data_IF_566202830305
#
_entry.id   IF_566202830305
#
_cell.length_a   1.000
_cell.length_b   1.000
_cell.length_c   1.000
_cell.angle_alpha   90.00
_cell.angle_beta   90.00
_cell.angle_gamma   90.00
#
_symmetry.space_group_name_H-M   'P 1'
#
loop_
_entity.id
_entity.type
_entity.pdbx_description
1 polymer ?
#
# COMPACT_ATOMS: atom_id res chain seq x y z
N UNK A 1 8.38 17.58 -19.84
CA UNK A 1 9.93 16.55 -19.75
C UNK A 1 10.03 15.44 -19.14
N UNK A 2 9.02 14.28 -19.56
CA UNK A 2 8.87 12.74 -19.14
C UNK A 2 10.41 12.21 -18.90
N UNK A 3 11.33 12.30 -17.98
CA UNK A 3 12.34 11.60 -17.72
C UNK A 3 12.30 10.08 -18.57
N UNK A 4 13.15 9.71 -19.40
CA UNK A 4 13.75 8.30 -20.28
C UNK A 4 13.91 7.59 -18.86
N UNK A 5 12.49 6.55 -18.57
CA UNK A 5 12.34 5.62 -17.46
C UNK A 5 13.64 4.80 -17.30
N UNK A 6 14.30 4.39 -18.80
CA UNK A 6 15.50 3.05 -18.82
C UNK A 6 14.80 1.82 -18.58
N UNK A 7 13.74 2.07 -18.45
CA UNK A 7 13.51 0.76 -18.48
C UNK A 7 12.43 -0.02 -19.54
N UNK A 8 13.10 -1.23 -20.16
CA UNK A 8 12.17 -2.08 -21.55
C UNK A 8 10.47 -2.07 -21.14
N UNK A 9 9.61 -1.67 -22.25
CA UNK A 9 8.41 -1.24 -21.87
C UNK A 9 7.64 -2.10 -20.78
N UNK A 10 7.85 -3.51 -21.10
CA UNK A 10 7.34 -4.62 -20.34
C UNK A 10 7.30 -4.40 -19.13
N UNK A 11 8.82 -3.92 -18.43
CA UNK A 11 8.77 -3.53 -17.16
C UNK A 11 7.84 -2.19 -16.66
N UNK A 12 7.28 -1.38 -17.53
CA UNK A 12 6.61 -0.07 -17.03
C UNK A 12 5.51 -0.96 -17.46
N UNK A 13 4.50 -1.63 -18.51
CA UNK A 13 3.62 -2.27 -18.11
C UNK A 13 2.80 -2.95 -17.14
N UNK A 14 4.43 -3.86 -16.48
CA UNK A 14 3.79 -4.88 -15.40
C UNK A 14 3.94 -3.72 -14.02
N UNK A 15 4.32 -2.92 -14.43
CA UNK A 15 4.50 -1.31 -13.16
C UNK A 15 3.13 -0.62 -12.83
N UNK A 16 2.54 -0.74 -14.43
CA UNK A 16 1.02 -0.35 -13.95
C UNK A 16 -0.05 -1.16 -13.98
N UNK A 17 -0.05 -2.65 -14.37
CA UNK A 17 -0.81 -3.26 -14.05
C UNK A 17 -0.66 -3.88 -12.27
N UNK A 18 0.03 -3.98 -11.74
CA UNK A 18 0.29 -4.12 -10.45
C UNK A 18 -0.20 -2.78 -9.73
N UNK A 19 -0.18 -1.58 -10.48
CA UNK A 19 -0.70 -0.42 -9.64
C UNK A 19 -2.54 -0.66 -9.51
N UNK A 20 -2.63 -1.32 -10.56
CA UNK A 20 -3.98 -1.23 -10.47
C UNK A 20 -4.85 -2.43 -9.62
N UNK A 21 -4.11 -3.63 -9.69
CA UNK A 21 -4.31 -4.80 -8.60
C UNK A 21 -4.21 -4.30 -7.50
N UNK A 22 -3.06 -3.10 -6.87
CA UNK A 22 -3.14 -3.18 -5.08
C UNK A 22 -4.07 -2.17 -5.31
N UNK A 23 -4.69 -1.39 -6.10
CA UNK A 23 -5.98 -0.24 -5.72
C UNK A 23 -7.11 -0.93 -5.37
N UNK A 24 -7.97 -1.87 -6.65
CA UNK A 24 -8.45 -2.65 -6.29
C UNK A 24 -8.91 -3.73 -4.77
N UNK A 25 -7.55 -4.16 -4.41
CA UNK A 25 -7.53 -5.30 -3.73
C UNK A 25 -7.21 -4.63 -2.25
N UNK A 26 -6.98 -3.55 -2.05
CA UNK A 26 -6.45 -2.50 -0.97
C UNK A 26 -5.37 -3.64 -0.29
N UNK A 27 -4.12 -3.60 -0.58
CA UNK A 27 -3.28 -3.83 -0.03
C UNK A 27 -2.93 -5.63 0.66
N UNK A 28 -4.41 -6.74 0.22
CA UNK A 28 -4.04 -8.08 1.17
C UNK A 28 -3.54 -8.59 0.81
N UNK A 29 -2.72 -8.79 -0.62
CA UNK A 29 -1.90 -9.40 -0.92
C UNK A 29 -0.27 -9.14 -1.73
N UNK A 30 0.57 -10.41 -1.51
CA UNK A 30 1.89 -10.00 -2.76
C UNK A 30 1.71 -10.14 -3.92
N UNK A 31 1.12 -9.81 -4.84
CA UNK A 31 0.99 -9.69 -6.04
C UNK A 31 1.96 -9.82 -6.58
N UNK A 32 3.07 -9.00 -6.31
CA UNK A 32 4.61 -8.42 -6.58
C UNK A 32 4.89 -9.94 -7.73
N UNK A 33 5.35 -10.86 -7.13
CA UNK A 33 5.45 -11.92 -7.50
C UNK A 33 4.28 -12.56 -8.54
N UNK A 34 3.18 -12.85 -8.71
CA UNK A 34 2.71 -12.51 -9.91
C UNK A 34 2.24 -12.31 -11.06
N UNK A 35 2.46 -10.45 -10.52
CA UNK A 35 2.93 -10.01 -11.70
C UNK A 35 4.87 -9.69 -12.41
N UNK A 36 5.16 -9.61 -11.81
CA UNK A 36 6.60 -10.52 -12.05
C UNK A 36 6.85 -11.58 -12.84
N UNK A 37 6.29 -12.59 -12.80
CA UNK A 37 6.16 -13.70 -13.46
C UNK A 37 5.32 -13.66 -14.91
N UNK A 38 4.05 -12.73 -15.11
CA UNK A 38 3.20 -12.59 -15.61
C UNK A 38 4.09 -12.16 -17.01
N UNK A 39 5.08 -10.93 -16.62
CA UNK A 39 5.37 -9.80 -17.78
C UNK A 39 6.82 -10.15 -18.14
N UNK A 40 7.65 -11.32 -16.95
CA UNK A 40 9.07 -11.82 -17.37
C UNK A 40 9.83 -10.90 -17.01
N UNK A 41 9.20 -9.66 -15.58
CA UNK A 41 10.43 -8.73 -15.10
C UNK A 41 11.13 -9.84 -14.23
N UNK A 42 12.52 -9.48 -13.88
CA UNK A 42 12.56 -9.75 -12.34
C UNK A 42 12.17 -9.13 -11.48
N UNK A 43 12.15 -9.54 -10.41
CA UNK A 43 11.51 -8.53 -9.07
C UNK A 43 12.90 -7.44 -8.62
N UNK A 44 13.62 -7.55 -9.18
CA UNK A 44 14.60 -6.36 -8.61
C UNK A 44 14.34 -4.80 -9.66
N UNK A 45 14.50 -5.39 -10.95
CA UNK A 45 13.90 -4.18 -11.91
C UNK A 45 12.89 -3.95 -11.95
N UNK A 46 11.67 -4.36 -11.78
CA UNK A 46 10.19 -4.05 -10.94
C UNK A 46 10.25 -3.36 -9.91
N UNK A 47 10.60 -3.60 -8.60
CA UNK A 47 10.96 -2.96 -7.63
C UNK A 47 11.60 -1.22 -7.95
N UNK A 48 12.64 -1.28 -8.58
CA UNK A 48 13.10 -0.29 -9.46
C UNK A 48 12.55 0.64 -10.13
N UNK A 49 11.60 0.12 -10.88
CA UNK A 49 10.86 0.70 -12.14
C UNK A 49 9.59 1.17 -11.61
N UNK A 50 8.77 0.48 -10.58
CA UNK A 50 7.72 1.17 -9.45
C UNK A 50 8.32 2.29 -8.76
N UNK A 51 9.11 1.90 -8.09
CA UNK A 51 9.91 3.59 -7.50
C UNK A 51 10.30 4.74 -8.41
N UNK A 52 11.08 4.34 -9.63
CA UNK A 52 11.41 5.46 -10.26
C UNK A 52 10.10 5.86 -10.97
N UNK A 53 8.77 5.20 -11.21
CA UNK A 53 7.75 5.94 -11.88
C UNK A 53 7.06 6.31 -11.06
N UNK A 54 6.65 5.86 -9.68
CA UNK A 54 5.83 6.22 -8.40
C UNK A 54 6.54 7.07 -7.47
N UNK A 55 7.78 7.39 -7.32
CA UNK A 55 8.70 7.89 -6.22
C UNK A 55 8.44 7.38 -5.09
N UNK A 56 8.37 5.91 -4.65
CA UNK A 56 7.72 5.39 -3.32
C UNK A 56 8.21 4.06 -3.87
N UNK A 57 8.50 2.94 -2.75
CA UNK A 57 8.72 1.68 -2.65
C UNK A 57 7.34 1.19 -2.94
N UNK A 58 7.57 0.02 -3.30
CA UNK A 58 5.99 -0.75 -3.35
C UNK A 58 5.59 -0.80 -1.57
N UNK A 59 6.57 -1.11 -0.92
CA UNK A 59 6.29 -1.61 0.19
C UNK A 59 5.69 -0.40 1.23
N UNK A 60 5.87 0.97 0.80
CA UNK A 60 5.25 2.26 1.00
C UNK A 60 3.91 2.60 0.44
N UNK A 61 3.96 2.05 -1.05
CA UNK A 61 2.76 2.19 -1.06
C UNK A 61 1.57 1.12 -0.74
N UNK A 62 1.65 -0.07 -0.62
CA UNK A 62 0.87 -0.79 0.04
C UNK A 62 0.60 -0.25 1.36
N UNK A 63 1.65 0.16 2.36
CA UNK A 63 1.18 0.62 3.70
C UNK A 63 0.63 2.13 3.53
N UNK A 64 0.65 2.84 2.14
CA UNK A 64 -0.48 4.37 2.47
C UNK A 64 -1.60 3.85 1.98
N UNK A 65 -2.30 2.52 1.13
CA UNK A 65 -3.23 2.47 0.80
C UNK A 65 -3.83 1.29 2.15
N UNK A 66 -3.49 0.92 2.78
CA UNK A 66 -3.68 0.49 4.67
C UNK A 66 -4.10 1.16 5.24
N UNK A 67 -3.15 2.33 5.53
CA UNK A 67 -3.06 3.34 5.90
C UNK A 67 -4.69 4.08 5.80
N UNK A 68 -4.62 4.78 4.29
CA UNK A 68 -5.67 5.25 4.03
C UNK A 68 -7.10 4.20 4.09
N UNK A 69 -7.05 3.30 4.03
CA UNK A 69 -8.10 2.55 4.07
C UNK A 69 -8.91 2.49 5.48
N UNK A 70 -7.84 2.57 6.65
CA UNK A 70 -7.97 2.77 7.83
C UNK A 70 -8.40 3.65 8.60
N UNK A 71 -8.16 4.51 7.29
CA UNK A 71 -8.69 5.85 7.92
C UNK A 71 -9.99 6.50 7.40
N UNK A 72 -10.54 5.76 6.51
CA UNK A 72 -12.10 5.21 5.95
C UNK A 72 -12.51 4.71 6.71
N UNK A 73 -12.35 3.29 7.26
CA UNK A 73 -13.19 2.48 8.05
C UNK A 73 -13.31 3.60 9.56
N UNK A 74 -12.12 3.82 9.77
CA UNK A 74 -12.14 5.00 11.56
C UNK A 74 -12.95 5.98 11.20
N UNK A 75 -13.34 6.87 9.99
CA UNK A 75 -14.32 7.66 9.76
C UNK A 75 -15.75 6.99 9.70
N UNK A 76 -16.31 5.76 9.21
CA UNK A 76 -17.19 4.70 9.24
C UNK A 76 -17.71 4.59 10.64
N UNK A 77 -16.83 5.31 11.47
CA UNK A 77 -16.99 4.38 12.86
C UNK A 77 -16.86 3.09 13.09
N UNK A 78 -15.96 2.40 12.51
CA UNK A 78 -15.85 0.95 12.48
C UNK A 78 -14.61 0.75 13.78
N UNK A 79 -14.72 -0.30 14.84
CA UNK A 79 -14.02 -0.31 15.93
C UNK A 79 -12.88 -0.79 15.62
N UNK A 80 -11.23 -0.61 16.54
CA UNK A 80 -10.34 -0.68 16.17
C UNK A 80 -9.15 -1.98 15.87
N UNK A 81 -10.14 -2.69 16.87
CA UNK A 81 -10.30 -4.49 16.59
C UNK A 81 -10.44 -4.73 15.54
N UNK A 82 -11.47 -4.60 14.63
CA UNK A 82 -12.33 -5.24 13.67
C UNK A 82 -11.67 -4.59 12.00
N UNK A 83 -10.52 -3.13 12.60
CA UNK A 83 -10.07 -2.52 11.31
C UNK A 83 -8.49 -3.66 11.46
N UNK A 84 -8.04 -3.80 12.70
CA UNK A 84 -6.78 -4.19 12.79
C UNK A 84 -7.22 -5.17 11.76
N UNK A 85 -8.20 -6.12 12.00
CA UNK A 85 -8.22 -7.69 11.89
C UNK A 85 -8.39 -7.73 10.21
N UNK A 86 -9.06 -6.68 9.53
CA UNK A 86 -9.88 -6.21 8.29
C UNK A 86 -8.09 -5.72 7.65
N UNK A 87 -7.54 -5.45 8.17
CA UNK A 87 -6.03 -5.07 7.73
C UNK A 87 -5.01 -5.84 7.83
N UNK A 88 -5.26 -7.59 8.33
CA UNK A 88 -4.38 -8.06 8.74
C UNK A 88 -3.05 -7.81 9.19
N UNK A 89 -3.52 -7.09 10.23
CA UNK A 89 -2.60 -6.79 11.34
C UNK A 89 -2.91 -7.99 12.23
N UNK A 90 -1.60 -8.80 12.83
CA UNK A 90 -1.60 -9.34 13.45
C UNK A 90 -2.05 -9.22 15.51
N UNK A 91 -2.10 -7.85 15.59
CA UNK A 91 -2.47 -7.45 16.84
C UNK A 91 -2.95 -6.38 16.70
N UNK A 92 -4.24 -5.52 17.57
CA UNK A 92 -4.68 -4.19 17.47
C UNK A 92 -3.68 -3.33 17.71
N UNK A 93 -2.45 -3.66 18.45
CA UNK A 93 -1.43 -3.14 18.85
C UNK A 93 -0.33 -2.67 17.90
N UNK A 94 -0.57 -3.59 17.18
CA UNK A 94 0.54 -3.38 15.97
C UNK A 94 0.21 -2.47 14.73
N UNK A 95 -1.30 -2.56 14.72
CA UNK A 95 -2.16 -1.45 13.78
C UNK A 95 -1.81 -0.38 14.58
N UNK A 96 -2.12 0.19 15.46
CA UNK A 96 -2.21 1.50 16.32
C UNK A 96 -0.63 2.14 16.23
N UNK A 97 0.65 1.13 16.30
CA UNK A 97 1.58 1.61 16.23
C UNK A 97 1.98 2.10 14.67
N UNK A 98 1.68 1.37 13.47
CA UNK A 98 1.81 1.64 12.39
C UNK A 98 1.23 2.86 11.96
N UNK A 99 -0.09 3.18 12.14
CA UNK A 99 -1.18 4.22 12.23
C UNK A 99 -0.74 5.33 13.02
N UNK A 100 0.05 5.23 14.37
CA UNK A 100 0.45 6.52 14.62
C UNK A 100 2.10 6.70 14.54
N UNK A 101 3.00 6.05 13.94
CA UNK A 101 4.08 5.94 12.88
C UNK A 101 3.75 7.05 11.94
N UNK A 102 2.66 6.45 11.10
CA UNK A 102 1.89 7.56 9.84
C UNK A 102 0.95 8.84 10.10
N UNK A 103 0.34 8.56 10.82
CA UNK A 103 -0.40 10.00 10.69
C UNK A 103 -0.02 10.88 11.62
N UNK A 104 0.98 10.60 13.04
CA UNK A 104 1.19 11.08 13.89
C UNK A 104 0.75 10.95 15.51
N UNK A 105 -0.41 10.27 14.90
CA UNK A 105 -1.90 10.32 16.44
C UNK A 105 -2.03 8.76 16.38
N UNK A 106 -2.11 8.38 17.50
CA UNK A 106 -3.17 7.13 17.51
C UNK A 106 -4.66 7.21 16.88
N UNK A 107 -4.45 5.50 16.42
CA UNK A 107 -6.48 5.79 16.08
C UNK A 107 -7.44 5.96 16.62
N UNK A 108 -7.26 5.46 18.03
CA UNK A 108 -8.29 6.63 18.93
C UNK A 108 -8.32 7.72 19.08
N UNK A 109 -7.25 8.39 19.42
CA UNK A 109 -7.00 9.60 19.08
C UNK A 109 -7.43 10.93 18.01
N UNK A 110 -7.67 10.01 16.73
CA UNK A 110 -7.63 9.97 15.42
C UNK A 110 -9.70 10.41 15.63
N UNK A 111 -9.79 8.87 16.15
CA UNK A 111 -11.56 8.51 15.81
C UNK A 111 -12.15 9.61 16.83
N UNK A 112 -11.25 10.24 18.39
CA UNK A 112 -12.10 11.17 18.94
C UNK A 112 -12.27 12.41 18.03
N UNK A 113 -11.36 13.10 17.52
CA UNK A 113 -11.28 13.97 16.60
C UNK A 113 -11.90 14.23 15.51
N UNK A 114 -12.82 12.77 15.17
CA UNK A 114 -13.66 13.01 14.68
C UNK A 114 -15.37 13.40 14.65
N UNK A 115 -15.33 13.10 16.19
CA UNK A 115 -16.31 13.76 16.89
C UNK A 115 -16.68 14.69 17.59
#
# INVERSE_FOLDING_TARGET
>A
MTKDSGFQRHALQAVGAFKELLDDHCANGDYAHLVSARFGVNRNIFQKAFKKQYGITIRDYKLNLRMERSRQLLQAGKDIKEISLTLHYTTARAFSFAFKKHYGLTPTAYAESLV
#
